data_IF_660210356869
#
_entry.id   IF_660210356869
#
_cell.length_a   1.000
_cell.length_b   1.000
_cell.length_c   1.000
_cell.angle_alpha   90.00
_cell.angle_beta   90.00
_cell.angle_gamma   90.00
#
_symmetry.space_group_name_H-M   'P 1'
#
loop_
_entity.id
_entity.type
_entity.pdbx_description
1 polymer ?
#
# COMPACT_ATOMS: atom_id res chain seq x y z
N UNK A 1 31.24 10.94 13.35
CA UNK A 1 30.46 9.77 12.39
C UNK A 1 29.51 8.44 13.24
N UNK A 2 29.56 8.39 14.36
CA UNK A 2 28.37 8.44 15.17
C UNK A 2 27.15 9.04 14.76
N UNK A 3 27.17 10.53 15.03
CA UNK A 3 26.08 11.19 14.51
C UNK A 3 25.25 11.15 13.09
N UNK A 4 26.00 10.64 12.62
CA UNK A 4 25.91 10.51 10.99
C UNK A 4 24.69 9.34 10.50
N UNK A 5 25.32 8.33 11.36
CA UNK A 5 24.94 6.90 11.19
C UNK A 5 23.53 6.66 12.16
N UNK A 6 23.25 7.64 13.32
CA UNK A 6 21.88 7.68 14.11
C UNK A 6 20.85 8.62 13.40
N UNK A 7 21.16 9.57 12.37
CA UNK A 7 20.23 10.75 12.16
C UNK A 7 19.93 9.72 10.53
N UNK A 8 20.98 8.55 10.31
CA UNK A 8 20.25 7.83 9.04
C UNK A 8 19.20 6.74 9.52
N UNK A 9 19.16 6.36 10.52
CA UNK A 9 18.58 5.60 11.06
C UNK A 9 17.18 5.81 11.49
N UNK A 10 17.35 7.07 11.88
CA UNK A 10 16.28 7.62 12.53
C UNK A 10 15.30 7.78 11.34
N UNK A 11 16.40 8.38 10.05
CA UNK A 11 15.32 8.65 8.81
C UNK A 11 14.66 7.62 8.05
N UNK A 12 15.00 6.23 8.27
CA UNK A 12 15.09 4.76 7.83
C UNK A 12 14.14 4.34 8.40
N UNK A 13 13.81 4.60 9.87
CA UNK A 13 12.86 4.44 11.00
C UNK A 13 11.12 5.08 10.31
N UNK A 14 11.57 6.34 10.12
CA UNK A 14 10.75 7.58 10.10
C UNK A 14 9.96 6.83 8.72
N UNK A 15 10.39 6.67 7.89
CA UNK A 15 10.03 6.53 6.09
C UNK A 15 9.64 4.77 6.08
N UNK A 16 9.87 4.41 6.99
CA UNK A 16 9.38 2.99 7.29
C UNK A 16 8.00 2.99 8.16
N UNK A 17 8.17 3.67 9.31
CA UNK A 17 6.84 4.05 9.34
C UNK A 17 5.74 4.40 8.67
N UNK A 18 6.45 5.91 7.82
CA UNK A 18 5.14 6.45 6.90
C UNK A 18 5.05 5.36 5.84
N UNK A 19 5.80 4.51 4.99
CA UNK A 19 4.86 3.57 4.40
C UNK A 19 4.88 2.88 4.83
N UNK A 20 4.35 2.20 6.31
CA UNK A 20 3.50 1.21 6.88
C UNK A 20 1.83 1.64 7.04
N UNK A 21 2.32 3.47 7.11
CA UNK A 21 0.64 4.01 6.87
C UNK A 21 -0.23 4.10 5.64
N UNK A 22 0.70 3.86 4.54
CA UNK A 22 0.44 3.80 3.22
C UNK A 22 -1.01 3.25 2.95
N UNK A 23 -1.25 1.66 3.67
CA UNK A 23 -2.44 0.96 3.28
C UNK A 23 -3.63 1.54 3.86
N UNK A 24 -3.44 2.20 5.01
CA UNK A 24 -4.80 2.92 5.52
C UNK A 24 -5.43 4.07 4.39
N UNK A 25 -4.55 4.31 3.50
CA UNK A 25 -5.36 5.07 2.65
C UNK A 25 -6.59 4.38 1.56
N UNK A 26 -6.62 2.85 1.96
CA UNK A 26 -7.25 2.38 1.03
C UNK A 26 -8.47 2.08 1.72
N UNK A 27 -8.60 2.34 3.34
CA UNK A 27 -9.72 2.83 3.88
C UNK A 27 -10.75 3.85 3.66
N UNK A 28 -10.16 5.04 3.28
CA UNK A 28 -10.65 6.10 3.02
C UNK A 28 -12.21 6.04 1.94
N UNK A 29 -12.70 6.57 2.15
CA UNK A 29 -14.37 6.65 1.40
C UNK A 29 -14.20 6.86 -0.24
N UNK A 30 -12.73 7.50 -0.25
CA UNK A 30 -12.61 8.43 -1.46
C UNK A 30 -11.13 8.41 -1.48
N UNK A 31 -10.28 8.42 -2.87
CA UNK A 31 -9.06 7.84 -3.33
C UNK A 31 -9.05 8.25 -4.51
N UNK A 32 -7.90 8.57 -5.16
CA UNK A 32 -7.76 9.23 -6.45
C UNK A 32 -6.95 8.19 -7.19
N UNK A 33 -7.12 7.92 -8.66
CA UNK A 33 -6.21 6.82 -9.01
C UNK A 33 -4.73 6.63 -8.73
N UNK A 34 -4.16 8.06 -8.45
CA UNK A 34 -2.47 8.26 -8.99
C UNK A 34 -2.49 7.68 -7.48
N UNK A 35 -2.90 7.46 -6.62
CA UNK A 35 -2.47 7.32 -5.22
C UNK A 35 -2.65 5.86 -5.31
N UNK A 36 -3.80 5.35 -5.60
CA UNK A 36 -3.65 3.41 -5.92
C UNK A 36 -2.23 3.15 -6.49
N UNK A 37 -1.79 4.05 -7.66
CA UNK A 37 -0.69 3.40 -8.06
C UNK A 37 1.12 3.31 -7.33
N UNK A 38 0.86 4.48 -6.63
CA UNK A 38 1.99 5.08 -5.77
C UNK A 38 1.91 3.94 -4.81
N UNK A 39 1.14 3.51 -3.82
CA UNK A 39 0.87 2.55 -3.44
C UNK A 39 1.04 1.21 -3.80
N UNK A 40 0.77 0.81 -5.27
CA UNK A 40 1.32 -0.47 -5.74
C UNK A 40 2.60 -0.41 -6.13
N UNK A 41 3.17 0.96 -6.19
CA UNK A 41 4.79 0.41 -6.54
C UNK A 41 5.48 0.52 -5.20
N UNK A 42 4.66 0.97 -4.26
CA UNK A 42 5.96 1.03 -2.52
C UNK A 42 5.43 0.03 -2.28
N UNK A 43 4.23 -1.03 -2.54
CA UNK A 43 4.19 -2.40 -1.72
C UNK A 43 5.11 -3.12 -2.84
N UNK A 44 5.25 -3.32 -3.74
CA UNK A 44 6.24 -4.17 -4.46
C UNK A 44 7.54 -3.85 -4.04
N UNK A 45 8.12 -2.59 -3.79
CA UNK A 45 9.70 -1.83 -4.05
C UNK A 45 9.68 -2.68 -2.14
N UNK A 46 8.73 -2.49 -1.11
CA UNK A 46 9.07 -2.10 0.59
C UNK A 46 8.04 -3.74 1.01
N UNK A 47 7.80 -4.37 0.50
CA UNK A 47 6.84 -5.68 0.14
C UNK A 47 7.06 -6.36 2.16
N UNK A 48 8.46 -6.69 2.23
CA UNK A 48 8.61 -7.05 3.59
C UNK A 48 8.20 -5.74 5.20
N UNK A 49 8.04 -4.73 4.62
CA UNK A 49 7.96 -3.70 5.93
C UNK A 49 6.09 -3.91 5.65
N UNK A 50 5.43 -3.49 4.39
CA UNK A 50 4.22 -3.33 4.61
C UNK A 50 3.79 -4.44 4.76
N UNK A 51 3.60 -5.68 4.31
CA UNK A 51 3.06 -7.18 4.19
C UNK A 51 1.96 -7.02 5.63
N UNK A 52 2.55 -6.87 6.69
CA UNK A 52 1.97 -7.46 8.22
C UNK A 52 0.47 -6.02 8.13
N UNK A 53 0.76 -4.80 7.83
CA UNK A 53 -0.22 -3.71 7.51
C UNK A 53 -1.06 -4.35 6.82
N UNK A 54 -0.81 -5.03 5.27
CA UNK A 54 -1.87 -4.95 4.40
C UNK A 54 -2.41 -6.05 5.10
N UNK A 55 -1.80 -7.57 5.53
CA UNK A 55 -2.51 -8.21 6.01
C UNK A 55 -3.75 -8.36 7.17
N UNK A 56 -2.90 -7.57 8.13
CA UNK A 56 -3.81 -6.97 9.22
C UNK A 56 -5.39 -5.88 8.64
N UNK A 57 -5.23 -5.38 7.48
CA UNK A 57 -6.14 -4.78 6.89
C UNK A 57 -7.15 -4.97 5.75
N UNK A 58 -6.41 -6.43 5.63
CA UNK A 58 -6.77 -7.12 4.41
C UNK A 58 -8.71 -7.47 4.33
N UNK A 59 -8.97 -7.82 5.10
CA UNK A 59 -11.01 -7.87 4.99
C UNK A 59 -11.46 -6.30 5.03
N UNK A 60 -11.19 -5.15 5.37
CA UNK A 60 -11.60 -3.77 5.81
C UNK A 60 -11.43 -3.09 4.31
N UNK A 61 -9.87 -3.76 3.93
CA UNK A 61 -9.58 -2.84 2.44
C UNK A 61 -10.42 -3.92 1.44
N UNK A 62 -10.64 -5.02 1.10
CA UNK A 62 -11.77 -6.04 0.54
C UNK A 62 -13.04 -5.23 0.16
N UNK A 63 -13.96 -5.42 1.35
CA UNK A 63 -14.91 -4.59 1.79
C UNK A 63 -15.20 -3.17 1.26
N UNK A 64 -14.23 -2.13 1.39
CA UNK A 64 -14.18 -0.67 1.39
C UNK A 64 -13.97 -0.40 -0.67
N UNK A 65 -12.82 -1.82 -1.04
CA UNK A 65 -13.25 -1.52 -2.68
C UNK A 65 -14.23 -1.88 -3.08
N UNK A 66 -15.23 -2.28 -2.84
CA UNK A 66 -16.71 -2.35 -3.21
C UNK A 66 -17.35 -1.18 -3.29
N UNK A 67 -16.90 -0.18 -2.48
CA UNK A 67 -17.95 0.87 -2.78
C UNK A 67 -17.00 2.21 -2.18
N UNK A 68 -15.87 2.28 -2.15
CA UNK A 68 -14.87 3.49 -2.10
C UNK A 68 -15.29 4.26 -3.69
N UNK A 69 -15.11 5.43 -3.50
CA UNK A 69 -15.25 6.38 -4.58
C UNK A 69 -13.97 6.37 -5.24
N UNK A 70 -13.33 6.62 -6.56
CA UNK A 70 -12.09 6.81 -7.17
C UNK A 70 -12.31 7.37 -8.20
N UNK A 71 -11.87 8.65 -7.92
CA UNK A 71 -11.51 10.18 -8.81
C UNK A 71 -10.48 9.94 -9.34
N UNK A 72 -10.06 10.26 -10.89
CA UNK A 72 -9.10 10.57 -11.79
C UNK A 72 -9.23 9.32 -12.44
N UNK A 73 -10.04 8.62 -12.68
CA UNK A 73 -9.76 7.20 -13.39
C UNK A 73 -10.50 7.17 -14.53
N UNK A 74 -9.80 6.39 -15.22
CA UNK A 74 -10.62 6.75 -16.76
C UNK A 74 -11.36 5.04 -16.83
N UNK A 75 -11.27 4.38 -15.97
CA UNK A 75 -11.68 2.58 -15.91
C UNK A 75 -11.53 2.16 -14.35
N UNK A 76 -12.80 2.33 -13.39
CA UNK A 76 -12.47 2.06 -12.06
C UNK A 76 -12.52 0.57 -12.10
N UNK A 77 -12.85 0.03 -12.65
CA UNK A 77 -12.67 -1.55 -13.04
C UNK A 77 -11.17 -1.94 -12.87
N UNK A 78 -10.18 -0.96 -12.87
CA UNK A 78 -9.09 -1.57 -13.48
C UNK A 78 -8.32 -1.19 -12.22
N UNK A 79 -9.04 0.38 -11.71
CA UNK A 79 -8.37 0.49 -10.28
C UNK A 79 -8.83 -0.08 -9.21
N UNK A 80 -9.89 -0.56 -8.87
CA UNK A 80 -9.99 -1.39 -8.38
C UNK A 80 -9.53 -2.94 -8.25
N UNK A 81 -8.80 -3.48 -9.41
CA UNK A 81 -8.43 -4.05 -10.01
C UNK A 81 -7.18 -3.94 -9.50
N UNK A 82 -6.57 -3.12 -9.06
CA UNK A 82 -5.08 -2.24 -8.71
C UNK A 82 -5.06 -2.66 -7.40
N UNK A 83 -5.84 -2.57 -6.85
CA UNK A 83 -6.04 -2.47 -5.26
C UNK A 83 -5.76 -3.81 -4.91
N UNK A 84 -6.70 -4.95 -5.41
CA UNK A 84 -7.33 -6.73 -4.75
C UNK A 84 -5.18 -7.11 -5.53
N UNK A 85 -4.79 -6.49 -6.10
CA UNK A 85 -3.48 -6.91 -7.00
C UNK A 85 -2.41 -6.68 -5.94
N UNK A 86 -2.80 -6.01 -4.96
CA UNK A 86 -2.00 -5.83 -3.71
C UNK A 86 -1.77 -6.90 -2.82
N UNK A 87 -2.68 -7.68 -2.69
CA UNK A 87 -2.62 -8.78 -1.82
C UNK A 87 -1.86 -10.41 -2.57
N UNK A 88 -2.66 -10.38 -3.67
CA UNK A 88 -2.02 -11.22 -5.28
C UNK A 88 -0.97 -11.78 -4.75
N UNK A 89 -0.10 -9.95 -4.81
CA UNK A 89 1.59 -9.79 -4.51
C UNK A 89 1.83 -10.29 -3.08
N UNK A 90 1.13 -10.45 -1.92
CA UNK A 90 1.47 -10.74 -0.54
C UNK A 90 1.29 -12.31 -0.85
N UNK A 91 0.65 -12.97 -1.06
CA UNK A 91 0.39 -14.70 -0.94
C UNK A 91 1.05 -15.47 -1.91
N UNK A 92 1.23 -14.79 -2.69
CA UNK A 92 2.50 -15.54 -4.23
C UNK A 92 3.97 -15.60 -2.78
N UNK A 93 4.25 -16.94 -2.31
CA UNK A 93 5.08 -17.78 -3.29
C UNK A 93 4.69 -17.86 -4.35
N UNK A 94 5.55 -17.52 -5.24
CA UNK A 94 5.57 -17.59 -7.01
C UNK A 94 5.13 -18.90 -6.80
N UNK A 95 4.05 -19.45 -7.17
CA UNK A 95 3.18 -20.26 -8.55
C UNK A 95 3.45 -20.53 -9.90
N UNK A 96 4.60 -20.65 -10.77
CA UNK A 96 4.19 -20.39 -12.26
C UNK A 96 3.70 -21.46 -12.71
#
# INVERSE_FOLDING_TARGET
MLDHTLHELHRETAFKEFISTLPSLLLKPKIHENTIQIINKIVLRYRNWIHKELEANYNDIIENVKKIEITGSEDEKQSRLMICNLFYFLDTEIFY
#
